data_IF_896670864049
#
_entry.id   IF_896670864049
#
_cell.length_a   1.000
_cell.length_b   1.000
_cell.length_c   1.000
_cell.angle_alpha   90.00
_cell.angle_beta   90.00
_cell.angle_gamma   90.00
#
_symmetry.space_group_name_H-M   'P 1'
#
loop_
_entity.id
_entity.type
_entity.pdbx_description
1 polymer ?
#
# COMPACT_ATOMS: atom_id res chain seq x y z
N UNK A 1 -49.78 19.92 63.99
CA UNK A 1 -48.91 19.04 63.57
C UNK A 1 -48.92 18.51 62.13
N UNK A 2 -47.39 19.06 61.52
CA UNK A 2 -47.96 19.16 59.77
C UNK A 2 -46.77 17.30 59.32
N UNK A 3 -46.87 17.02 58.54
CA UNK A 3 -46.68 16.34 57.78
C UNK A 3 -44.99 16.82 57.40
N UNK A 4 -44.05 16.11 57.64
CA UNK A 4 -42.94 16.16 56.71
C UNK A 4 -42.94 15.88 55.69
N UNK A 5 -42.65 16.47 54.36
CA UNK A 5 -42.31 15.95 53.30
C UNK A 5 -40.86 16.05 52.94
N UNK A 6 -40.42 14.46 52.33
CA UNK A 6 -39.09 14.29 52.63
C UNK A 6 -39.16 14.25 50.59
N UNK A 7 -38.22 14.89 50.13
CA UNK A 7 -38.06 14.67 48.17
C UNK A 7 -37.64 13.90 48.38
N UNK A 8 -37.68 13.25 47.11
CA UNK A 8 -37.54 12.05 46.36
C UNK A 8 -36.66 12.30 45.38
N UNK A 9 -35.59 12.65 45.44
CA UNK A 9 -34.21 12.70 44.64
C UNK A 9 -34.09 11.92 43.67
N UNK A 10 -34.75 11.62 42.75
CA UNK A 10 -34.73 10.72 41.52
C UNK A 10 -33.22 11.05 40.85
N UNK A 11 -32.45 9.93 41.23
CA UNK A 11 -31.07 9.71 40.54
C UNK A 11 -31.51 9.47 39.34
N UNK A 12 -31.14 10.69 37.97
CA UNK A 12 -31.34 10.23 36.80
C UNK A 12 -29.52 9.67 36.23
N UNK A 13 -29.41 8.52 35.93
CA UNK A 13 -28.18 7.93 35.73
C UNK A 13 -28.89 7.98 34.38
N UNK A 14 -27.69 8.57 34.07
CA UNK A 14 -27.22 9.01 32.57
C UNK A 14 -26.17 8.00 32.09
N UNK A 15 -26.54 7.17 31.27
CA UNK A 15 -25.69 6.00 30.77
C UNK A 15 -24.81 7.04 29.75
N UNK A 16 -23.33 6.83 30.20
CA UNK A 16 -21.94 7.61 29.31
C UNK A 16 -21.95 6.58 28.52
N UNK A 17 -22.45 6.60 27.31
CA UNK A 17 -21.94 5.95 26.02
C UNK A 17 -20.86 6.24 26.07
N UNK A 18 -19.69 5.16 26.48
CA UNK A 18 -18.56 4.86 26.18
C UNK A 18 -18.32 4.78 24.96
N UNK A 19 -18.14 5.79 24.34
CA UNK A 19 -17.90 5.39 22.20
C UNK A 19 -16.35 5.07 22.74
N UNK A 20 -16.32 3.69 22.67
CA UNK A 20 -15.36 2.51 21.81
C UNK A 20 -14.73 3.17 20.93
N UNK A 21 -13.78 4.42 21.14
CA UNK A 21 -12.83 4.67 19.71
C UNK A 21 -12.25 3.28 20.01
N UNK A 22 -12.62 2.43 19.16
CA UNK A 22 -11.41 1.24 18.90
C UNK A 22 -10.85 1.83 17.65
N UNK A 23 -10.21 3.04 17.80
CA UNK A 23 -8.69 2.85 17.14
C UNK A 23 -7.90 1.43 16.84
N UNK A 24 -7.88 1.82 15.54
CA UNK A 24 -6.66 0.44 14.98
C UNK A 24 -5.40 0.62 15.40
N UNK A 25 -5.07 0.16 16.29
CA UNK A 25 -3.85 -0.06 16.33
C UNK A 25 -2.64 -1.13 15.91
N UNK A 26 -1.83 -0.02 15.38
CA UNK A 26 -0.98 -0.99 14.56
C UNK A 26 -0.20 -1.60 15.23
N UNK A 27 -0.01 -2.54 15.61
CA UNK A 27 1.81 -3.22 16.31
C UNK A 27 2.88 -2.88 15.44
N UNK A 28 3.48 -0.85 15.92
CA UNK A 28 4.36 -1.38 14.70
C UNK A 28 5.54 -2.31 14.86
N UNK A 29 5.50 -3.44 15.87
CA UNK A 29 6.30 -4.57 15.67
C UNK A 29 6.35 -5.17 14.27
N UNK A 30 5.29 -5.41 14.18
CA UNK A 30 4.70 -6.23 13.13
C UNK A 30 4.78 -5.59 11.63
N UNK A 31 4.64 -4.39 11.32
CA UNK A 31 4.27 -3.41 10.18
C UNK A 31 5.61 -2.70 10.21
N UNK A 32 6.52 -3.18 10.09
CA UNK A 32 8.00 -2.52 9.60
C UNK A 32 9.13 -3.88 10.17
N UNK A 33 8.87 -4.72 9.80
CA UNK A 33 10.10 -5.88 9.89
C UNK A 33 10.18 -5.77 8.64
N UNK A 34 11.55 -6.09 8.16
CA UNK A 34 12.16 -6.53 7.16
C UNK A 34 10.99 -7.68 6.66
N UNK A 35 10.84 -8.34 5.25
CA UNK A 35 10.57 -9.24 4.84
C UNK A 35 11.65 -10.42 5.58
N UNK A 36 11.21 -11.84 5.78
CA UNK A 36 11.96 -12.29 6.95
C UNK A 36 13.24 -12.98 6.04
N UNK A 37 14.00 -12.01 5.81
CA UNK A 37 15.24 -11.71 4.95
C UNK A 37 16.07 -13.71 4.73
N UNK A 38 16.05 -14.27 6.01
CA UNK A 38 16.54 -15.42 6.47
C UNK A 38 15.82 -16.52 6.09
N UNK A 39 14.66 -16.68 5.86
CA UNK A 39 13.83 -17.50 5.58
C UNK A 39 13.99 -18.25 3.88
N UNK A 40 14.65 -17.14 2.92
CA UNK A 40 14.36 -17.30 1.73
C UNK A 40 15.80 -17.22 1.03
N UNK A 41 17.21 -17.31 1.75
CA UNK A 41 18.65 -17.53 1.42
C UNK A 41 18.92 -19.06 1.37
N UNK A 42 17.98 -20.30 1.87
CA UNK A 42 17.91 -21.01 1.85
C UNK A 42 17.57 -21.84 1.33
N UNK A 43 16.56 -21.39 -0.13
CA UNK A 43 15.97 -21.94 -0.86
C UNK A 43 16.29 -21.40 -2.55
N UNK A 44 17.19 -22.56 -2.90
CA UNK A 44 17.04 -23.00 -4.30
C UNK A 44 16.47 -22.71 -5.43
N UNK A 45 15.76 -21.52 -5.10
CA UNK A 45 14.28 -21.31 -6.16
C UNK A 45 15.62 -20.78 -6.96
N UNK A 46 15.02 -20.88 -8.49
CA UNK A 46 16.20 -20.88 -9.65
C UNK A 46 15.99 -19.12 -10.44
N UNK A 47 14.14 -18.58 -9.68
CA UNK A 47 14.34 -17.19 -9.87
C UNK A 47 14.12 -16.21 -8.77
N UNK A 48 14.28 -15.90 -7.96
CA UNK A 48 13.62 -15.00 -6.83
C UNK A 48 13.04 -13.78 -7.29
N UNK A 49 12.49 -13.56 -6.97
CA UNK A 49 11.79 -12.20 -7.14
C UNK A 49 12.60 -11.12 -6.88
N UNK A 50 13.47 -10.45 -8.13
CA UNK A 50 14.56 -10.21 -7.85
C UNK A 50 14.35 -8.50 -6.78
N UNK A 51 15.19 -8.87 -5.53
CA UNK A 51 15.40 -8.07 -4.07
C UNK A 51 15.13 -6.38 -4.50
N UNK A 52 16.22 -6.28 -5.67
CA UNK A 52 16.54 -5.03 -5.92
C UNK A 52 15.17 -4.50 -7.37
N UNK A 53 14.27 -5.09 -7.75
CA UNK A 53 13.13 -4.38 -8.17
C UNK A 53 12.25 -3.23 -7.09
N UNK A 54 12.09 -3.72 -6.21
CA UNK A 54 11.47 -2.86 -5.12
C UNK A 54 11.88 -1.88 -4.65
N UNK A 55 13.55 -1.55 -4.79
CA UNK A 55 14.19 -0.69 -3.99
C UNK A 55 13.98 0.55 -4.78
N UNK A 56 13.19 1.54 -3.90
CA UNK A 56 13.09 3.03 -4.14
C UNK A 56 12.10 3.34 -4.69
N UNK A 57 11.10 2.42 -4.68
CA UNK A 57 9.34 2.83 -4.33
C UNK A 57 8.55 1.80 -3.85
N UNK A 58 7.73 2.68 -3.77
CA UNK A 58 7.13 2.07 -2.78
C UNK A 58 5.69 1.15 -3.43
N UNK A 59 6.03 -0.48 -3.39
CA UNK A 59 5.27 -1.20 -3.53
C UNK A 59 4.12 -2.16 -2.98
N UNK A 60 3.46 -2.11 -4.35
CA UNK A 60 1.89 -2.61 -3.98
C UNK A 60 1.67 -4.23 -3.72
N UNK A 61 1.67 -4.71 -3.01
CA UNK A 61 1.80 -6.49 -3.65
C UNK A 61 0.31 -6.96 -3.57
N UNK A 62 -0.87 -7.02 -4.66
CA UNK A 62 -2.14 -8.02 -4.43
C UNK A 62 -1.96 -8.91 -4.81
N UNK A 63 -2.68 -9.91 -4.12
CA UNK A 63 -2.74 -11.55 -4.34
C UNK A 63 -4.57 -11.64 -4.59
N UNK A 64 -4.54 -11.51 -5.72
CA UNK A 64 -6.07 -12.76 -6.18
C UNK A 64 -5.79 -14.52 -5.83
N UNK A 65 -7.04 -15.03 -5.47
CA UNK A 65 -7.48 -16.13 -5.44
C UNK A 65 -8.41 -16.84 -5.91
N UNK A 66 -8.28 -18.43 -6.48
CA UNK A 66 -9.72 -19.00 -7.27
C UNK A 66 -10.60 -18.60 -6.24
N UNK A 67 -11.80 -18.91 -6.94
CA UNK A 67 -13.32 -18.73 -6.26
C UNK A 67 -13.20 -20.01 -5.63
N UNK A 68 -13.90 -19.56 -4.42
CA UNK A 68 -14.25 -20.99 -3.37
C UNK A 68 -16.02 -21.49 -3.47
N UNK A 69 -15.96 -22.59 -3.58
CA UNK A 69 -17.39 -23.37 -4.43
C UNK A 69 -18.54 -22.86 -2.81
N UNK A 70 -17.67 -22.96 -1.70
CA UNK A 70 -18.61 -22.80 -0.51
C UNK A 70 -18.06 -22.28 0.34
N UNK A 71 -18.72 -21.50 1.48
CA UNK A 71 -18.97 -20.37 2.21
C UNK A 71 -17.97 -21.18 3.55
N UNK A 72 -16.79 -20.64 3.65
CA UNK A 72 -15.33 -20.86 4.04
C UNK A 72 -15.74 -19.87 5.48
N UNK A 73 -16.60 -20.27 6.37
CA UNK A 73 -16.65 -19.83 7.70
C UNK A 73 -15.43 -19.73 8.51
N UNK A 74 -14.06 -19.29 8.04
CA UNK A 74 -13.04 -18.84 8.62
C UNK A 74 -13.29 -18.07 10.49
N UNK A 75 -13.60 -19.00 11.67
CA UNK A 75 -14.10 -18.20 13.06
C UNK A 75 -13.02 -17.47 13.28
N UNK A 76 -13.00 -16.27 12.69
CA UNK A 76 -12.11 -14.96 14.24
C UNK A 76 -13.98 -14.64 14.84
N UNK A 77 -14.13 -15.49 15.79
CA UNK A 77 -14.88 -15.77 16.43
C UNK A 77 -15.71 -14.52 17.07
N UNK A 78 -14.97 -13.23 16.98
CA UNK A 78 -15.13 -12.04 17.11
C UNK A 78 -15.13 -10.93 16.07
N UNK A 79 -14.99 -10.93 14.86
CA UNK A 79 -14.28 -10.19 13.45
C UNK A 79 -16.02 -10.74 12.79
N UNK A 80 -16.47 -9.52 11.58
CA UNK A 80 -17.47 -9.93 10.73
C UNK A 80 -16.77 -10.79 9.61
N UNK A 81 -17.67 -12.27 9.41
CA UNK A 81 -17.22 -13.21 8.53
C UNK A 81 -16.49 -12.33 6.78
N UNK A 82 -15.50 -13.17 6.74
CA UNK A 82 -15.50 -12.71 5.02
C UNK A 82 -15.84 -14.37 3.83
N UNK A 83 -17.17 -13.41 2.98
CA UNK A 83 -17.62 -14.41 2.30
C UNK A 83 -16.28 -14.63 1.18
N UNK A 84 -15.63 -15.38 1.25
CA UNK A 84 -14.51 -15.77 -0.07
C UNK A 84 -15.04 -16.34 -1.16
N UNK A 85 -16.47 -16.94 -0.74
CA UNK A 85 -17.45 -17.61 -1.89
C UNK A 85 -17.82 -16.18 -2.77
N UNK A 86 -18.06 -15.41 -2.17
CA UNK A 86 -18.76 -14.05 -2.93
C UNK A 86 -17.55 -12.98 -3.56
N UNK A 87 -16.48 -13.15 -3.03
CA UNK A 87 -15.65 -12.31 -3.91
C UNK A 87 -15.31 -13.00 -5.41
N UNK A 88 -15.44 -12.27 -6.43
CA UNK A 88 -15.56 -12.15 -7.83
C UNK A 88 -13.69 -11.38 -8.15
N UNK A 89 -12.83 -12.59 -8.52
CA UNK A 89 -11.74 -12.11 -8.60
C UNK A 89 -11.46 -11.27 -10.05
N UNK A 90 -11.88 -11.28 -11.03
CA UNK A 90 -12.01 -11.21 -12.27
C UNK A 90 -12.58 -9.38 -11.80
N UNK A 91 -13.57 -8.88 -11.43
CA UNK A 91 -13.86 -7.33 -10.52
C UNK A 91 -13.01 -6.94 -9.66
N UNK A 92 -12.03 -7.61 -8.92
CA UNK A 92 -10.88 -7.14 -8.25
C UNK A 92 -9.34 -6.71 -9.07
N UNK A 93 -9.45 -7.25 -10.28
CA UNK A 93 -8.38 -7.43 -11.35
C UNK A 93 -8.73 -5.50 -11.68
N UNK A 94 -9.95 -5.88 -12.32
CA UNK A 94 -10.20 -4.07 -12.93
C UNK A 94 -10.23 -3.35 -11.99
N UNK A 95 -10.82 -3.55 -10.88
CA UNK A 95 -10.89 -2.70 -9.49
C UNK A 95 -9.27 -2.58 -9.03
N UNK A 96 -7.95 -3.31 -9.18
CA UNK A 96 -6.40 -2.93 -9.76
C UNK A 96 -6.41 -2.23 -10.30
N UNK A 97 -6.39 -2.65 -11.95
CA UNK A 97 -5.96 -2.00 -12.83
C UNK A 97 -6.64 -0.17 -12.50
N UNK A 98 -7.48 -0.22 -12.31
CA UNK A 98 -8.12 1.43 -12.32
C UNK A 98 -7.29 2.07 -11.13
N UNK A 99 -6.98 1.64 -9.95
CA UNK A 99 -6.30 2.30 -8.60
C UNK A 99 -4.68 2.54 -8.97
N UNK A 100 -4.44 1.46 -9.85
CA UNK A 100 -3.12 1.29 -10.49
C UNK A 100 -2.90 2.87 -11.70
N UNK A 101 -4.07 3.10 -12.78
CA UNK A 101 -4.12 3.72 -13.39
C UNK A 101 -4.35 5.98 -12.61
N UNK A 102 -5.25 5.82 -11.25
CA UNK A 102 -5.06 6.74 -10.67
C UNK A 102 -4.19 7.14 -10.17
N UNK A 103 -2.97 6.54 -9.77
CA UNK A 103 -2.20 6.31 -9.40
C UNK A 103 -1.27 7.08 -10.02
N UNK A 104 -0.57 6.36 -11.72
CA UNK A 104 0.12 7.09 -12.57
C UNK A 104 -0.72 8.39 -13.27
N UNK A 105 -1.93 8.50 -13.28
CA UNK A 105 -2.73 9.76 -13.80
C UNK A 105 -2.17 11.13 -12.39
N UNK A 106 -2.05 10.43 -11.43
CA UNK A 106 -1.54 11.62 -10.22
C UNK A 106 -0.39 12.15 -10.60
N UNK A 107 0.77 11.47 -10.83
CA UNK A 107 2.32 11.62 -11.46
C UNK A 107 3.02 10.91 -10.25
N UNK A 108 2.20 9.81 -9.57
CA UNK A 108 3.11 8.90 -8.66
C UNK A 108 3.52 7.51 -9.79
N UNK A 109 3.71 7.58 -11.10
CA UNK A 109 4.40 6.61 -11.79
C UNK A 109 6.17 6.45 -11.10
N UNK A 110 6.43 7.00 -11.33
CA UNK A 110 7.70 6.94 -10.90
C UNK A 110 8.36 6.55 -9.03
N UNK A 111 6.82 6.99 -8.47
CA UNK A 111 6.57 6.33 -6.48
C UNK A 111 6.35 5.26 -6.46
N UNK A 112 5.47 4.66 -7.28
CA UNK A 112 4.81 3.72 -6.58
C UNK A 112 4.71 2.97 -8.02
N UNK A 113 4.88 1.47 -7.50
CA UNK A 113 4.81 -0.04 -8.17
C UNK A 113 3.46 -0.51 -8.37
N UNK A 114 2.96 -1.19 -9.06
CA UNK A 114 1.71 -1.82 -8.58
C UNK A 114 1.85 -3.28 -8.88
N UNK A 115 2.17 -4.08 -8.15
CA UNK A 115 2.35 -5.83 -8.74
C UNK A 115 1.14 -6.82 -8.31
N UNK A 116 0.60 -7.32 -9.31
CA UNK A 116 -0.72 -8.73 -9.11
C UNK A 116 -0.09 -10.03 -9.09
N UNK A 117 -0.42 -10.26 -8.00
CA UNK A 117 0.15 -12.07 -7.74
C UNK A 117 -1.39 -12.80 -7.82
N UNK A 118 -1.23 -14.10 -8.07
CA UNK A 118 -2.12 -15.40 -8.43
C UNK A 118 -1.77 -16.18 -7.35
N UNK A 119 -2.37 -15.97 -6.26
CA UNK A 119 -1.88 -17.22 -4.98
C UNK A 119 -2.74 -18.36 -5.30
N UNK A 120 -2.75 -19.54 -4.82
CA UNK A 120 -2.91 -21.11 -5.04
C UNK A 120 -4.10 -20.76 -3.66
N UNK A 121 -5.13 -21.72 -3.69
CA UNK A 121 -6.30 -21.72 -2.75
C UNK A 121 -5.72 -22.36 -1.40
N UNK A 122 -5.50 -22.24 -0.46
CA UNK A 122 -4.84 -22.78 0.78
C UNK A 122 -5.73 -23.83 1.53
N UNK A 123 -6.77 -24.19 0.78
CA UNK A 123 -7.15 -25.40 0.91
C UNK A 123 -8.04 -25.78 -0.60
N UNK A 124 -7.17 -26.09 -1.43
CA UNK A 124 -7.51 -26.80 -2.70
C UNK A 124 -9.11 -27.19 -2.99
N UNK A 125 -9.18 -28.44 -1.45
CA UNK A 125 -10.70 -29.05 -2.23
C UNK A 125 -11.77 -28.54 -1.63
N UNK A 126 -11.60 -26.91 -1.24
CA UNK A 126 -12.57 -25.43 -1.48
C UNK A 126 -13.13 -24.94 -2.77
N UNK A 127 -12.18 -25.03 -3.22
CA UNK A 127 -12.20 -24.67 -4.78
C UNK A 127 -12.78 -25.83 -6.00
N UNK A 128 -13.27 -24.82 -7.35
CA UNK A 128 -13.88 -26.28 -8.47
C UNK A 128 -12.31 -26.56 -9.33
N UNK A 129 -11.33 -25.59 -9.37
CA UNK A 129 -10.64 -25.18 -10.41
C UNK A 129 -9.25 -25.55 -9.86
N UNK A 130 -7.72 -26.09 -10.21
CA UNK A 130 -6.62 -25.99 -10.07
C UNK A 130 -5.95 -24.71 -10.12
N UNK A 131 -4.77 -25.20 -9.77
CA UNK A 131 -3.79 -23.51 -9.44
C UNK A 131 -3.54 -22.95 -11.05
N UNK A 132 -3.00 -24.33 -11.74
CA UNK A 132 -2.60 -23.75 -13.31
C UNK A 132 -3.60 -22.89 -14.02
N UNK A 133 -4.74 -23.57 -14.17
CA UNK A 133 -6.06 -23.27 -14.91
C UNK A 133 -6.13 -22.19 -14.36
N UNK A 134 -6.02 -21.69 -12.77
CA UNK A 134 -6.54 -19.96 -12.41
C UNK A 134 -5.79 -19.04 -12.86
N UNK A 135 -4.30 -19.51 -12.68
CA UNK A 135 -2.86 -18.66 -13.17
C UNK A 135 -2.97 -18.25 -14.71
N UNK A 136 -3.56 -19.56 -15.44
CA UNK A 136 -3.49 -18.86 -16.93
C UNK A 136 -4.74 -17.91 -16.95
N UNK A 137 -6.01 -18.31 -16.55
CA UNK A 137 -7.23 -17.40 -16.51
C UNK A 137 -6.73 -16.06 -15.94
N UNK A 138 -6.11 -15.50 -14.91
CA UNK A 138 -5.57 -14.23 -14.56
C UNK A 138 -4.55 -13.82 -15.51
N UNK A 139 -3.63 -14.41 -15.67
CA UNK A 139 -2.55 -14.06 -16.66
C UNK A 139 -3.44 -13.81 -17.88
N UNK A 140 -4.56 -14.30 -18.56
CA UNK A 140 -4.83 -14.12 -19.52
C UNK A 140 -5.90 -12.43 -19.63
N UNK A 141 -6.59 -12.25 -17.77
CA UNK A 141 -7.23 -11.67 -17.83
C UNK A 141 -6.74 -10.09 -17.50
N UNK A 142 -5.64 -10.40 -16.96
CA UNK A 142 -4.17 -9.30 -16.89
C UNK A 142 -3.91 -8.87 -18.09
N UNK A 143 -3.23 -9.59 -19.04
CA UNK A 143 -3.33 -9.36 -20.07
C UNK A 143 -3.79 -8.19 -20.92
N UNK A 144 -5.32 -8.28 -20.59
CA UNK A 144 -5.96 -7.28 -21.14
C UNK A 144 -5.75 -6.32 -20.61
N UNK A 145 -5.38 -6.23 -19.51
CA UNK A 145 -4.93 -4.80 -19.03
C UNK A 145 -3.06 -4.10 -18.87
N UNK A 146 -2.26 -4.77 -19.43
CA UNK A 146 -0.91 -4.72 -19.51
C UNK A 146 -0.27 -5.05 -17.99
N UNK A 147 -1.10 -5.86 -17.26
CA UNK A 147 -0.54 -5.94 -15.84
C UNK A 147 0.47 -7.46 -15.64
N UNK A 148 1.32 -7.41 -15.64
CA UNK A 148 2.37 -8.60 -15.00
C UNK A 148 1.90 -9.46 -14.13
N UNK A 149 1.46 -10.74 -13.75
CA UNK A 149 0.82 -11.46 -12.66
C UNK A 149 2.27 -12.69 -12.66
N UNK A 150 2.58 -12.38 -11.30
CA UNK A 150 3.23 -12.96 -10.45
C UNK A 150 2.73 -14.26 -9.90
N UNK A 151 3.29 -15.55 -10.04
CA UNK A 151 2.78 -16.64 -9.51
C UNK A 151 3.19 -16.98 -8.19
N UNK A 152 2.43 -17.30 -7.71
CA UNK A 152 2.08 -17.05 -5.89
C UNK A 152 1.60 -18.72 -5.22
N UNK A 153 2.53 -19.85 -6.18
CA UNK A 153 2.01 -21.23 -5.29
C UNK A 153 2.22 -21.09 -4.03
N UNK A 154 1.58 -22.75 -3.24
CA UNK A 154 1.95 -22.99 -2.10
C UNK A 154 3.23 -23.94 -2.12
N UNK A 155 4.18 -23.40 -1.32
CA UNK A 155 5.63 -24.35 -1.39
C UNK A 155 5.06 -25.57 -0.39
N UNK A 156 6.63 -26.84 -0.37
CA UNK A 156 6.19 -27.92 0.12
C UNK A 156 5.54 -27.68 2.02
N UNK A 157 5.90 -26.79 2.86
CA UNK A 157 5.36 -26.05 3.75
C UNK A 157 3.86 -26.21 3.81
N UNK A 158 3.00 -26.02 3.13
CA UNK A 158 1.90 -25.15 2.86
C UNK A 158 2.10 -23.46 3.27
N UNK A 159 3.30 -22.88 2.77
CA UNK A 159 3.46 -21.28 2.44
C UNK A 159 3.51 -20.43 1.42
N UNK A 160 3.26 -19.24 1.52
CA UNK A 160 2.93 -18.73 0.04
C UNK A 160 4.36 -18.33 -0.65
N UNK A 161 4.40 -18.72 -1.37
CA UNK A 161 5.69 -18.71 -2.06
C UNK A 161 5.84 -16.99 -2.55
N UNK A 162 4.86 -15.76 -2.44
CA UNK A 162 4.99 -14.81 -2.64
C UNK A 162 5.09 -13.69 -0.95
N UNK A 163 6.16 -14.19 -0.43
CA UNK A 163 6.30 -13.37 0.80
C UNK A 163 5.82 -14.07 1.68
N UNK A 164 4.73 -15.17 1.40
CA UNK A 164 3.69 -15.84 2.95
C UNK A 164 2.58 -14.91 2.18
N UNK A 165 2.52 -13.93 1.86
CA UNK A 165 1.31 -13.71 0.88
C UNK A 165 -0.18 -13.99 0.40
N UNK A 166 -1.12 -13.98 1.60
CA UNK A 166 -2.27 -15.15 1.55
C UNK A 166 -3.55 -14.72 0.15
N UNK A 167 -4.27 -15.32 0.00
CA UNK A 167 -5.59 -15.15 -0.52
C UNK A 167 -5.95 -13.69 -0.26
N UNK A 168 -6.03 -12.54 -1.52
CA UNK A 168 -6.72 -11.70 -1.44
C UNK A 168 -6.14 -10.67 -0.45
N UNK A 169 -5.08 -10.58 0.20
CA UNK A 169 -4.27 -10.12 1.20
C UNK A 169 -3.45 -8.98 0.38
N UNK A 170 -3.67 -7.58 0.77
CA UNK A 170 -2.35 -6.51 0.12
C UNK A 170 -1.36 -6.72 1.10
N UNK A 171 -0.19 -6.78 0.64
CA UNK A 171 1.20 -5.87 0.95
C UNK A 171 1.44 -4.39 0.68
N UNK A 172 1.59 -3.36 1.48
CA UNK A 172 2.19 -2.50 0.95
C UNK A 172 3.43 -3.03 1.62
N UNK A 173 4.63 -2.22 0.52
CA UNK A 173 6.13 -2.31 0.69
C UNK A 173 6.38 -0.80 0.91
N UNK A 174 7.65 -0.06 1.57
CA UNK A 174 7.83 1.20 2.09
C UNK A 174 9.63 0.71 0.90
N UNK A 175 9.90 1.74 0.18
CA UNK A 175 11.02 2.01 -0.22
C UNK A 175 12.20 1.39 -0.27
N UNK A 176 12.16 0.32 0.75
CA UNK A 176 13.09 -0.48 1.20
C UNK A 176 12.86 -1.73 1.89
N UNK A 177 12.12 -2.51 0.71
CA UNK A 177 11.23 -3.44 0.49
C UNK A 177 10.94 -3.83 2.49
N UNK A 178 10.26 -2.86 2.78
CA UNK A 178 9.79 -3.17 4.18
C UNK A 178 8.55 -3.34 3.95
N UNK A 179 7.72 -4.08 5.00
CA UNK A 179 6.13 -4.46 4.76
C UNK A 179 5.58 -3.28 5.94
N UNK A 180 5.13 -1.90 5.47
CA UNK A 180 4.85 -0.51 6.02
C UNK A 180 2.99 -1.56 6.89
N UNK A 181 2.42 -2.11 5.49
CA UNK A 181 1.01 -2.58 5.93
C UNK A 181 0.78 -3.99 5.65
N UNK A 182 0.37 -4.95 6.40
CA UNK A 182 -0.25 -5.96 5.73
C UNK A 182 -2.39 -5.61 5.84
N UNK A 183 -3.18 -5.44 4.66
CA UNK A 183 -4.09 -5.40 5.03
C UNK A 183 -4.67 -6.75 4.55
N UNK A 184 -5.52 -7.44 5.16
CA UNK A 184 -6.30 -8.73 5.08
C UNK A 184 -7.81 -8.33 4.97
N UNK A 185 -8.13 -9.16 4.41
CA UNK A 185 -10.07 -9.26 3.79
C UNK A 185 -11.51 -9.07 5.08
N UNK A 186 -12.16 -8.45 4.77
CA UNK A 186 -12.44 -7.57 4.00
C UNK A 186 -11.79 -6.76 3.43
N UNK A 187 -11.12 -5.88 3.87
CA UNK A 187 -10.58 -4.74 3.80
C UNK A 187 -9.34 -4.53 2.84
N UNK A 188 -9.25 -5.66 2.40
CA UNK A 188 -7.83 -5.32 1.39
C UNK A 188 -8.61 -5.44 0.12
N UNK A 189 -9.88 -5.97 0.30
CA UNK A 189 -10.69 -5.59 -1.44
C UNK A 189 -10.37 -4.03 -1.96
N UNK A 190 -10.11 -4.28 -2.96
CA UNK A 190 -9.77 -2.92 -3.90
C UNK A 190 -10.78 -1.90 -3.76
N UNK A 191 -11.87 -2.57 -3.85
CA UNK A 191 -13.33 -1.47 -3.79
C UNK A 191 -13.10 -0.56 -2.25
N UNK A 192 -12.73 -0.80 -1.40
CA UNK A 192 -12.21 -0.22 -0.36
C UNK A 192 -11.04 1.09 -0.28
N UNK A 193 -11.18 1.92 0.77
CA UNK A 193 -9.82 3.02 0.48
C UNK A 193 -8.78 2.34 1.33
N UNK A 194 -8.69 1.18 2.22
CA UNK A 194 -7.67 1.42 3.26
C UNK A 194 -6.53 1.05 2.34
N UNK A 195 -6.33 0.22 0.57
CA UNK A 195 -5.42 -0.04 0.34
C UNK A 195 -4.77 1.60 -0.68
N UNK A 196 -5.49 2.40 -0.72
CA UNK A 196 -5.20 3.61 -1.34
C UNK A 196 -4.67 4.43 0.03
N UNK A 197 -5.52 4.15 0.71
CA UNK A 197 -4.86 5.21 2.35
C UNK A 197 -3.41 4.56 2.70
N UNK A 198 -2.99 3.28 2.64
CA UNK A 198 -2.22 2.96 3.19
C UNK A 198 -0.93 3.35 1.85
N UNK A 199 -1.24 2.73 0.75
CA UNK A 199 0.12 3.50 -0.10
C UNK A 199 0.13 5.14 0.34
N UNK A 200 -0.62 6.01 0.24
CA UNK A 200 -0.29 7.66 0.47
C UNK A 200 0.40 7.71 2.45
N UNK A 201 0.14 6.93 2.95
CA UNK A 201 0.60 7.15 4.33
C UNK A 201 1.86 6.22 4.20
N UNK A 202 2.47 5.24 3.33
CA UNK A 202 3.51 5.13 3.16
C UNK A 202 4.18 6.14 2.68
N UNK A 203 4.16 6.42 1.43
CA UNK A 203 4.78 8.15 0.79
C UNK A 203 4.88 9.21 1.25
N UNK A 204 3.76 9.50 2.06
CA UNK A 204 3.84 10.68 2.73
C UNK A 204 4.34 10.34 4.58
N UNK A 205 4.09 9.88 5.40
CA UNK A 205 4.23 9.74 6.70
C UNK A 205 5.16 8.24 6.82
N UNK A 206 5.37 7.81 6.09
CA UNK A 206 6.96 7.00 6.21
C UNK A 206 6.73 6.51 7.43
N UNK A 207 5.83 5.38 7.84
CA UNK A 207 5.60 4.41 9.12
C UNK A 207 6.70 3.87 9.90
N UNK A 208 7.51 3.56 8.50
CA UNK A 208 9.20 2.75 9.22
C UNK A 208 10.27 4.19 9.14
N UNK A 209 10.02 4.91 9.23
CA UNK A 209 11.08 5.71 9.52
C UNK A 209 11.79 6.32 7.91
N UNK A 210 13.30 6.43 8.37
CA UNK A 210 13.83 7.01 6.89
C UNK A 210 14.52 5.61 6.54
N UNK A 211 15.24 5.66 5.47
CA UNK A 211 15.69 4.94 5.38
C UNK A 211 17.28 5.12 4.42
N UNK A 212 17.94 4.46 4.26
CA UNK A 212 19.30 4.55 3.64
C UNK A 212 19.52 4.67 1.89
N UNK A 213 18.63 4.26 1.23
CA UNK A 213 17.95 4.06 0.13
C UNK A 213 17.68 6.27 -0.28
N UNK A 214 17.37 6.68 0.72
CA UNK A 214 16.87 8.16 0.38
C UNK A 214 18.38 8.85 0.41
N UNK A 215 19.34 8.28 1.71
CA UNK A 215 20.46 8.79 1.17
C UNK A 215 21.38 8.81 0.59
N UNK A 216 21.46 7.53 -0.56
CA UNK A 216 21.75 7.37 -1.67
C UNK A 216 21.57 8.46 -3.08
N UNK A 217 19.80 8.85 -2.95
CA UNK A 217 19.52 9.55 -3.72
C UNK A 217 19.77 11.11 -3.46
N UNK A 218 20.12 11.06 -2.29
CA UNK A 218 19.71 12.54 -1.70
C UNK A 218 22.07 12.55 -1.64
N UNK A 219 23.03 11.67 -1.55
CA UNK A 219 24.03 12.10 -1.67
C UNK A 219 24.74 11.94 -3.17
N UNK A 220 24.06 11.47 -4.26
CA UNK A 220 23.96 11.47 -5.42
C UNK A 220 23.76 13.08 -6.37
N UNK A 221 23.12 13.97 -5.71
CA UNK A 221 22.68 15.17 -5.97
C UNK A 221 24.17 15.98 -5.71
N UNK A 222 24.88 15.87 -6.97
CA UNK A 222 25.97 16.78 -6.67
C UNK A 222 25.58 18.45 -5.93
N UNK A 223 26.04 18.26 -4.72
CA UNK A 223 26.14 19.72 -4.00
C UNK A 223 26.48 20.91 -4.79
N UNK A 224 27.29 20.86 -5.40
CA UNK A 224 27.79 22.22 -6.95
C UNK A 224 26.52 22.60 -7.62
N UNK A 225 25.34 22.00 -7.69
CA UNK A 225 23.72 22.45 -8.28
C UNK A 225 23.41 23.66 -7.42
N UNK A 226 23.19 23.64 -5.72
CA UNK A 226 22.57 24.27 -4.62
C UNK A 226 23.81 25.48 -4.46
N UNK A 227 24.77 25.65 -4.47
CA UNK A 227 25.26 26.74 -4.59
C UNK A 227 25.84 27.96 -5.63
N UNK A 228 25.10 27.34 -6.62
CA UNK A 228 24.72 28.41 -8.20
C UNK A 228 23.76 29.16 -8.00
N UNK A 229 22.36 28.56 -7.63
CA UNK A 229 21.39 29.24 -6.78
C UNK A 229 21.35 30.11 -6.05
N UNK A 230 22.55 30.42 -5.49
CA UNK A 230 22.19 31.34 -3.98
C UNK A 230 23.19 32.54 -4.66
N UNK A 231 24.14 32.00 -6.11
CA UNK A 231 24.84 33.37 -5.97
C UNK A 231 24.86 34.04 -7.72
N UNK A 232 23.03 34.41 -7.28
CA UNK A 232 22.60 35.43 -7.97
C UNK A 232 23.33 36.97 -7.32
N UNK A 233 24.39 37.44 -8.36
CA UNK A 233 24.59 38.68 -7.48
C UNK A 233 23.92 40.40 -7.42
N UNK A 234 23.39 40.65 -6.19
CA UNK A 234 22.88 41.69 -5.95
C UNK A 234 23.10 42.66 -6.73
N UNK A 235 22.11 42.89 -8.10
CA UNK A 235 22.78 44.00 -9.31
C UNK A 235 22.50 45.08 -8.28
N UNK A 236 23.44 46.49 -7.94
CA UNK A 236 23.32 47.81 -7.97
C UNK A 236 22.65 48.55 -8.67
N UNK A 237 21.34 48.74 -8.66
CA UNK A 237 20.60 50.02 -9.60
C UNK A 237 21.43 51.50 -8.91
N UNK A 238 22.79 51.68 -9.96
CA UNK A 238 22.58 53.02 -10.26
C UNK A 238 22.08 53.03 -11.65
N UNK A 239 21.48 54.36 -11.30
CA UNK A 239 20.26 55.30 -12.30
C UNK A 239 21.44 55.79 -13.33
N UNK A 240 21.51 55.34 -14.74
CA UNK A 240 22.14 56.23 -15.74
C UNK A 240 21.01 57.03 -16.49
N UNK A 241 20.92 57.92 -16.76
CA UNK A 241 20.17 59.40 -17.11
C UNK A 241 20.94 58.76 -18.75
N UNK A 242 19.88 58.79 -19.70
CA UNK A 242 19.83 58.35 -21.21
C UNK A 242 20.10 59.97 -21.34
N UNK A 243 21.36 60.54 -21.58
CA UNK A 243 21.25 61.49 -22.85
C UNK A 243 20.99 61.77 -24.14
N UNK A 244 20.33 62.28 -24.34
CA UNK A 244 19.39 62.52 -26.17
C UNK A 244 20.61 62.78 -27.36
N UNK A 245 21.23 62.33 -28.10
CA UNK A 245 21.42 63.15 -28.93
C UNK A 245 20.62 63.68 -29.81
N UNK A 246 20.88 65.04 -30.24
CA UNK A 246 19.78 65.77 -30.96
C UNK A 246 20.81 66.70 -32.26
N UNK A 247 20.61 66.04 -33.19
CA UNK A 247 21.49 66.59 -34.91
C UNK A 247 20.62 67.53 -34.82
N UNK A 248 21.51 69.03 -35.03
CA UNK A 248 20.76 70.22 -35.36
C UNK A 248 22.33 70.88 -36.85
N UNK A 249 21.71 71.06 -37.69
CA UNK A 249 22.55 72.11 -38.90
C UNK A 249 22.97 73.00 -38.60
N UNK A 250 23.95 73.35 -39.09
CA UNK A 250 24.74 74.52 -39.91
C UNK A 250 26.16 74.22 -40.46
#
# INVERSE_FOLDING_TARGET
MAPRWLPLVTAVVIPMLVLAQGGMSVDQDATCSQLDRKQYLDQETTEPMVEEDFRGQVTVLYSVAPPKSRLTHRIYRERDPIFFNKIVFEEQIQLFHNLMGRFEGNGYSDSVQFILGASAARYPEECDVDFEDFLDNVTSIAAGYNISVYPNPLNENGTYAMYGLKEFQVYVLDRCSRIAYIIEPPWSLIQYSYVKAAVLSTLYDRPCGECDVDNFLNSSLPVQKMAELQQMPTVKSTSTTTTTTTTTTE
#
